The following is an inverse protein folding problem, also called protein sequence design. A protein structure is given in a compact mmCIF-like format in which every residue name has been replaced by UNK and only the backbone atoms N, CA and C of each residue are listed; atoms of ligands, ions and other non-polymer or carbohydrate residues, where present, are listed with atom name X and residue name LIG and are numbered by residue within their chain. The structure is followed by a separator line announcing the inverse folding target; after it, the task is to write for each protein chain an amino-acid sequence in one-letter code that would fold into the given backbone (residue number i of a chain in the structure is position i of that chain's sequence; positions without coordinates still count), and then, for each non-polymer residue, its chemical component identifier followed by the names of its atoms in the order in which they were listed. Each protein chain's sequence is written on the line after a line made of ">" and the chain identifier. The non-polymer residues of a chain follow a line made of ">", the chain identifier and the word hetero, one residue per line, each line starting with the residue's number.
data_IF_257118505253
#
_entry.id   IF_257118505253
#
_cell.length_a   1.000
_cell.length_b   1.000
_cell.length_c   1.000
_cell.angle_alpha   90.00
_cell.angle_beta   90.00
_cell.angle_gamma   90.00
#
_symmetry.space_group_name_H-M   'P 1'
#
loop_
_entity.id
_entity.type
_entity.pdbx_description
1 polymer ?
#
# COMPACT_ATOMS: atom_id res chain seq x y z
N UNK A 1 -12.45 -3.43 29.58
CA UNK A 1 -12.01 -2.74 29.11
C UNK A 1 -11.49 -2.95 27.19
N UNK A 2 -11.91 -2.54 26.53
CA UNK A 2 -12.08 -2.53 25.31
C UNK A 2 -10.56 -2.06 24.87
N UNK A 3 -10.21 -2.76 24.12
CA UNK A 3 -8.48 -2.18 23.08
C UNK A 3 -8.90 -2.21 21.58
N UNK A 4 -8.55 -0.85 21.04
CA UNK A 4 -8.49 -0.44 19.64
C UNK A 4 -7.16 -0.44 19.13
N UNK A 5 -7.54 -1.24 18.15
CA UNK A 5 -6.39 -1.37 16.96
C UNK A 5 -6.36 -0.82 16.03
N UNK A 6 -5.10 -0.53 15.53
CA UNK A 6 -5.33 1.05 14.10
C UNK A 6 -4.82 0.09 13.24
N UNK A 7 -5.61 -0.47 12.06
CA UNK A 7 -4.73 -1.23 11.38
C UNK A 7 -4.70 -0.28 10.11
N UNK A 8 -3.64 -0.46 8.87
CA UNK A 8 -2.94 0.72 7.75
C UNK A 8 -2.59 -0.61 6.90
N UNK A 9 -3.32 -0.33 5.58
CA UNK A 9 -2.91 -0.61 4.32
C UNK A 9 -1.46 0.14 3.48
N UNK A 10 -0.56 -1.11 3.28
CA UNK A 10 0.67 -0.26 2.54
C UNK A 10 0.64 -1.09 1.13
N UNK A 11 0.87 -0.48 0.07
CA UNK A 11 0.98 -0.54 -1.30
C UNK A 11 2.32 -0.67 -1.33
N UNK A 12 3.42 -1.74 -1.75
CA UNK A 12 4.35 -2.11 -2.08
C UNK A 12 4.52 -3.12 -3.23
N UNK A 13 5.96 -2.35 -3.98
CA UNK A 13 6.50 -3.73 -5.46
C UNK A 13 6.87 -3.95 -4.93
N UNK A 14 6.77 -5.61 -5.29
CA UNK A 14 7.79 -6.90 -4.79
C UNK A 14 7.50 -7.88 -5.81
N UNK A 15 8.79 -8.63 -5.48
CA UNK A 15 8.92 -9.75 -6.86
C UNK A 15 8.02 -11.26 -6.23
N UNK A 16 8.05 -11.33 -4.56
CA UNK A 16 7.34 -11.88 -4.39
C UNK A 16 6.77 -11.56 -2.60
N UNK A 17 5.73 -12.70 -1.86
CA UNK A 17 5.17 -12.07 -0.92
C UNK A 17 6.51 -11.94 0.39
N UNK A 18 7.93 -12.69 0.23
CA UNK A 18 8.89 -12.73 0.69
C UNK A 18 9.63 -11.43 1.01
N UNK A 19 10.08 -10.76 -0.46
CA UNK A 19 10.67 -9.55 -0.55
C UNK A 19 9.20 -8.75 -0.47
N UNK A 20 8.02 -8.76 -0.32
CA UNK A 20 6.83 -7.81 0.14
C UNK A 20 7.31 -7.53 1.32
N UNK A 21 7.30 -9.02 2.42
CA UNK A 21 7.33 -8.68 3.47
C UNK A 21 8.57 -8.06 4.41
N UNK A 22 10.12 -8.42 3.48
CA UNK A 22 10.95 -7.97 3.79
C UNK A 22 11.42 -6.12 3.81
N UNK A 23 10.54 -5.80 2.45
CA UNK A 23 10.11 -4.61 2.26
C UNK A 23 9.25 -3.65 2.92
N UNK A 24 8.15 -4.83 3.42
CA UNK A 24 7.57 -3.72 4.70
C UNK A 24 8.01 -3.29 6.38
N UNK A 25 8.39 -4.43 6.29
CA UNK A 25 9.45 -4.20 8.04
C UNK A 25 10.68 -3.81 7.93
N UNK A 26 11.40 -3.61 6.91
CA UNK A 26 12.31 -2.60 6.69
C UNK A 26 11.99 -1.12 7.33
N UNK A 27 10.53 -0.85 6.62
CA UNK A 27 10.38 0.52 6.47
C UNK A 27 9.94 1.12 8.00
N UNK A 28 10.66 2.22 8.38
CA UNK A 28 11.33 3.28 9.72
C UNK A 28 9.42 3.00 10.35
N UNK A 29 9.08 3.28 9.71
CA UNK A 29 7.15 3.55 10.26
C UNK A 29 6.64 2.51 10.56
N UNK A 30 7.29 1.11 10.39
CA UNK A 30 6.80 -0.57 10.88
C UNK A 30 7.70 -0.48 11.98
N UNK A 31 8.97 -0.01 11.88
CA UNK A 31 9.32 -0.36 13.41
C UNK A 31 9.11 0.18 14.48
N UNK A 32 9.47 1.71 14.37
CA UNK A 32 8.98 2.71 15.34
C UNK A 32 7.39 2.58 16.35
N UNK A 33 6.48 2.04 15.52
CA UNK A 33 5.70 1.56 15.49
C UNK A 33 5.13 0.24 15.90
N UNK A 34 5.56 -0.14 16.03
CA UNK A 34 6.23 -2.13 16.56
C UNK A 34 4.71 -2.36 16.14
N UNK A 35 4.76 -2.55 14.59
CA UNK A 35 3.20 -2.68 13.45
C UNK A 35 3.44 -4.57 13.48
N UNK A 36 2.11 -4.84 13.24
CA UNK A 36 2.33 -6.35 13.15
C UNK A 36 1.48 -6.59 11.35
N UNK A 37 1.79 -7.68 10.71
CA UNK A 37 1.30 -8.04 9.09
C UNK A 37 0.24 -8.66 9.60
N UNK A 38 -1.04 -8.28 9.36
CA UNK A 38 -1.95 -9.33 9.79
C UNK A 38 -2.56 -9.96 8.32
N UNK A 39 -2.35 -9.52 7.03
CA UNK A 39 -1.80 -9.85 5.62
C UNK A 39 -1.63 -9.57 4.53
N UNK A 40 -1.18 -10.19 3.47
CA UNK A 40 -0.91 -9.50 2.18
C UNK A 40 -1.35 -10.24 1.43
N UNK A 41 -1.93 -9.14 0.42
CA UNK A 41 -2.51 -9.43 -1.08
C UNK A 41 -1.96 -9.06 -1.76
N UNK A 42 -2.17 -9.90 -3.27
CA UNK A 42 -1.51 -9.48 -4.26
C UNK A 42 -2.22 -8.90 -5.38
N UNK A 43 -1.73 -7.68 -5.75
CA UNK A 43 -2.73 -7.12 -6.72
C UNK A 43 -2.47 -7.27 -8.08
N UNK A 44 -2.83 -8.06 -8.67
CA UNK A 44 -2.61 -8.33 -9.83
C UNK A 44 -3.96 -8.01 -11.14
N UNK A 45 -5.12 -8.06 -10.68
CA UNK A 45 -6.45 -8.12 -11.66
C UNK A 45 -7.03 -6.99 -10.72
N UNK A 46 -7.82 -5.69 -11.03
CA UNK A 46 -8.85 -4.79 -10.45
C UNK A 46 -10.17 -4.90 -11.63
N UNK A 47 -11.25 -5.04 -11.38
CA UNK A 47 -12.40 -5.01 -12.26
C UNK A 47 -12.05 -5.38 -13.74
N UNK A 48 -11.85 -6.51 -14.19
CA UNK A 48 -11.15 -6.97 -14.99
C UNK A 48 -10.56 -6.45 -15.88
N UNK A 49 -9.37 -5.09 -15.45
CA UNK A 49 -8.21 -4.95 -15.91
C UNK A 49 -6.84 -5.45 -15.62
N UNK A 50 -5.76 -6.13 -16.35
CA UNK A 50 -4.60 -6.40 -15.59
C UNK A 50 -3.78 -5.35 -15.13
N UNK A 51 -2.97 -5.74 -14.31
CA UNK A 51 -2.49 -4.06 -14.08
C UNK A 51 -0.41 -5.06 -14.12
N UNK A 52 -0.06 -4.08 -14.81
CA UNK A 52 1.57 -4.33 -15.32
C UNK A 52 1.94 -3.55 -14.58
N UNK A 53 3.01 -3.68 -14.08
CA UNK A 53 4.26 -2.28 -13.71
C UNK A 53 5.20 -2.76 -14.55
N UNK A 54 5.81 -1.52 -15.37
CA UNK A 54 7.18 -1.20 -15.87
C UNK A 54 8.09 0.04 -15.00
N UNK A 55 9.12 -0.48 -15.32
CA UNK A 55 10.40 0.43 -14.03
C UNK A 55 10.15 2.08 -14.95
N UNK A 56 9.51 3.15 -14.50
CA UNK A 56 9.26 4.70 -15.44
C UNK A 56 10.73 5.25 -14.72
N UNK A 57 11.65 5.56 -15.87
CA UNK A 57 12.58 6.34 -15.77
C UNK A 57 12.65 8.25 -14.83
N UNK A 58 11.51 8.53 -15.40
CA UNK A 58 10.66 9.58 -14.88
C UNK A 58 10.23 9.80 -13.74
N UNK A 59 10.13 10.59 -12.72
CA UNK A 59 9.45 10.92 -11.93
C UNK A 59 8.35 11.40 -11.98
N UNK A 60 6.97 10.71 -11.97
CA UNK A 60 5.61 10.67 -12.21
C UNK A 60 5.08 10.81 -10.95
N UNK A 61 4.57 12.29 -10.86
CA UNK A 61 3.78 12.09 -9.44
C UNK A 61 2.36 11.49 -9.45
N UNK A 62 2.22 11.23 -7.88
CA UNK A 62 0.75 10.24 -8.52
C UNK A 62 -0.46 11.34 -8.10
N UNK A 63 -1.26 11.25 -8.69
CA UNK A 63 -2.13 12.42 -8.47
C UNK A 63 -3.18 11.55 -7.25
N UNK A 64 -3.09 12.17 -6.02
CA UNK A 64 -3.43 11.90 -4.67
C UNK A 64 -5.31 12.99 -4.33
N UNK A 65 -5.99 12.23 -4.63
CA UNK A 65 -7.15 12.43 -4.27
C UNK A 65 -7.76 12.57 -2.71
N UNK A 66 -8.07 13.50 -2.17
CA UNK A 66 -8.48 14.02 -0.94
C UNK A 66 -9.81 13.41 -0.63
N UNK A 67 -10.74 13.54 0.70
CA UNK A 67 -12.24 12.73 1.01
C UNK A 67 -12.51 14.66 0.52
N UNK A 68 -12.17 15.53 0.28
CA UNK A 68 -12.40 16.85 -0.01
C UNK A 68 -12.31 16.81 -1.32
N UNK A 69 -11.31 16.53 -2.32
CA UNK A 69 -11.39 16.35 -3.85
C UNK A 69 -12.92 15.76 -3.97
N UNK A 70 -12.57 14.37 -3.49
CA UNK A 70 -13.99 13.13 -4.27
C UNK A 70 -15.49 13.75 -3.75
N UNK A 71 -15.78 14.69 -2.78
CA UNK A 71 -16.86 15.42 -2.28
C UNK A 71 -16.99 16.64 -3.69
N UNK A 72 -16.20 17.10 -3.95
CA UNK A 72 -16.28 18.10 -4.70
C UNK A 72 -16.70 17.78 -6.02
N UNK A 73 -16.25 16.53 -6.54
CA UNK A 73 -16.39 15.84 -7.57
C UNK A 73 -17.72 15.19 -7.92
N UNK A 74 -18.29 14.94 -6.92
CA UNK A 74 -20.30 14.46 -6.62
C UNK A 74 -20.97 15.57 -6.90
#
# INVERSE_FOLDING_TARGET
>A
MRVFILHNNFLVVANDVKDAKEKMTSKKIFQDKKMHIDGIIEIKYVDGYDIQLSPNKIVCENKIYSGADLRNMM
#
